data_IF_616424914022
#
_entry.id   IF_616424914022
#
_cell.length_a   1.000
_cell.length_b   1.000
_cell.length_c   1.000
_cell.angle_alpha   90.00
_cell.angle_beta   90.00
_cell.angle_gamma   90.00
#
_symmetry.space_group_name_H-M   'P 1'
#
loop_
_entity.id
_entity.type
_entity.pdbx_description
1 polymer ?
#
# COMPACT_ATOMS: atom_id res chain seq x y z
N UNK A 1 25.79 9.80 18.77
CA UNK A 1 26.62 9.07 17.30
C UNK A 1 25.22 8.39 17.01
N UNK A 2 25.41 8.10 15.51
CA UNK A 2 24.25 7.53 15.05
C UNK A 2 24.22 5.87 14.92
N UNK A 3 23.85 5.05 15.99
CA UNK A 3 24.32 3.34 15.96
C UNK A 3 23.94 3.45 14.30
N UNK A 4 24.89 2.55 13.33
CA UNK A 4 24.64 2.02 12.50
C UNK A 4 23.66 0.52 12.31
N UNK A 5 22.57 0.75 11.68
CA UNK A 5 21.80 -0.17 12.12
C UNK A 5 22.91 -1.43 11.36
N UNK A 6 23.00 -3.12 12.20
CA UNK A 6 23.45 -4.25 11.81
C UNK A 6 22.49 -5.21 10.42
N UNK A 7 23.01 -5.84 9.63
CA UNK A 7 22.45 -6.56 9.12
C UNK A 7 21.06 -7.16 9.43
N UNK A 8 21.82 -8.02 10.63
CA UNK A 8 20.80 -8.71 11.71
C UNK A 8 19.38 -8.23 12.25
N UNK A 9 19.82 -6.98 12.69
CA UNK A 9 18.50 -6.00 12.85
C UNK A 9 17.67 -5.30 12.18
N UNK A 10 17.95 -5.16 10.77
CA UNK A 10 17.36 -5.06 9.50
C UNK A 10 16.82 -6.27 9.18
N UNK A 11 16.93 -7.03 9.46
CA UNK A 11 16.28 -8.36 9.01
C UNK A 11 15.32 -9.18 9.50
N UNK A 12 15.58 -8.93 11.12
CA UNK A 12 14.49 -8.96 12.13
C UNK A 12 13.58 -8.02 12.31
N UNK A 13 13.72 -6.76 11.55
CA UNK A 13 12.74 -5.77 11.41
C UNK A 13 11.65 -5.94 10.25
N UNK A 14 12.37 -6.21 9.39
CA UNK A 14 11.55 -6.95 8.32
C UNK A 14 10.84 -7.57 7.91
N UNK A 15 11.39 -9.20 8.71
CA UNK A 15 10.82 -10.00 9.13
C UNK A 15 9.59 -9.90 10.09
N UNK A 16 9.72 -9.10 11.28
CA UNK A 16 8.56 -9.03 11.58
C UNK A 16 7.54 -7.62 11.42
N UNK A 17 7.82 -6.56 10.68
CA UNK A 17 7.08 -5.97 9.76
C UNK A 17 6.17 -6.30 9.26
N UNK A 18 6.69 -7.51 8.12
CA UNK A 18 6.07 -8.24 7.38
C UNK A 18 4.97 -9.21 8.19
N UNK A 19 5.33 -10.01 8.78
CA UNK A 19 4.96 -10.91 9.71
C UNK A 19 3.75 -10.62 10.43
N UNK A 20 3.99 -9.17 11.10
CA UNK A 20 2.81 -8.60 11.84
C UNK A 20 1.67 -7.76 10.95
N UNK A 21 2.47 -7.34 9.86
CA UNK A 21 1.21 -6.84 8.88
C UNK A 21 0.51 -7.69 7.81
N UNK A 22 1.27 -8.94 7.64
CA UNK A 22 0.77 -9.89 7.05
C UNK A 22 -1.05 -10.71 7.83
N UNK A 23 -0.49 -10.76 9.05
CA UNK A 23 -1.72 -11.09 10.08
C UNK A 23 -2.97 -10.23 9.94
N UNK A 24 -2.73 -8.83 10.14
CA UNK A 24 -3.61 -7.68 9.42
C UNK A 24 -4.30 -8.19 8.06
N UNK A 25 -4.12 -8.75 7.29
CA UNK A 25 -4.68 -8.69 6.15
C UNK A 25 -3.47 -7.68 4.85
N UNK A 26 -2.39 -6.71 5.63
CA UNK A 26 -1.56 -6.05 5.13
C UNK A 26 -0.67 -6.88 4.14
N UNK A 27 -0.73 -7.43 3.41
CA UNK A 27 0.44 -8.86 3.03
C UNK A 27 1.55 -8.40 1.74
N UNK A 28 1.17 -7.30 1.31
CA UNK A 28 2.00 -6.08 0.18
C UNK A 28 3.04 -5.46 0.90
N UNK A 29 4.36 -5.95 1.03
CA UNK A 29 5.62 -5.34 1.90
C UNK A 29 6.83 -5.44 0.66
N UNK A 30 6.61 -4.44 0.45
CA UNK A 30 7.71 -3.93 -0.81
C UNK A 30 9.04 -2.87 -0.48
N UNK A 31 10.04 -2.78 -0.40
CA UNK A 31 11.17 -2.64 0.30
C UNK A 31 11.43 -1.74 -1.04
N UNK A 32 12.03 -0.31 -1.17
CA UNK A 32 12.80 0.10 -2.11
C UNK A 32 13.36 2.00 -1.31
N UNK A 33 14.02 2.00 -2.28
CA UNK A 33 15.21 3.46 -1.77
C UNK A 33 14.01 4.70 -2.38
N UNK A 34 13.74 5.45 -0.86
CA UNK A 34 13.16 6.71 -1.31
C UNK A 34 13.74 7.73 -2.54
N UNK A 35 14.88 7.51 -2.82
CA UNK A 35 15.56 8.38 -3.79
C UNK A 35 15.59 7.69 -5.13
N UNK A 36 14.74 6.75 -5.48
CA UNK A 36 14.14 5.98 -6.20
C UNK A 36 13.32 6.70 -7.33
N UNK A 37 12.17 7.30 -6.34
CA UNK A 37 11.05 8.20 -6.38
C UNK A 37 11.44 9.71 -6.58
N UNK A 38 12.36 10.17 -4.97
CA UNK A 38 13.19 11.28 -5.41
C UNK A 38 13.79 11.75 -6.68
N UNK A 39 14.29 11.13 -7.32
CA UNK A 39 15.30 11.12 -8.78
C UNK A 39 14.18 11.68 -9.99
N UNK A 40 12.64 10.70 -9.87
CA UNK A 40 12.00 11.55 -10.88
C UNK A 40 11.29 13.08 -10.78
N UNK A 41 11.07 13.53 -11.95
CA UNK A 41 10.06 14.92 -11.47
C UNK A 41 9.05 15.09 -10.70
N UNK A 42 8.54 14.42 -10.46
CA UNK A 42 7.22 14.60 -9.53
C UNK A 42 8.14 14.47 -8.19
N UNK A 43 9.04 13.72 -8.13
CA UNK A 43 9.44 13.71 -6.87
C UNK A 43 10.96 14.99 -6.27
N UNK A 44 11.24 15.13 -7.22
CA UNK A 44 12.28 16.28 -6.85
C UNK A 44 11.23 17.74 -6.48
N UNK A 45 10.44 17.95 -6.86
CA UNK A 45 8.57 18.72 -6.70
C UNK A 45 8.13 18.60 -5.08
N UNK A 46 8.12 17.05 -5.20
CA UNK A 46 7.09 16.49 -3.67
C UNK A 46 8.60 15.28 -3.24
N UNK A 47 9.91 15.48 -2.59
CA UNK A 47 10.56 14.60 -2.19
C UNK A 47 9.97 13.87 -0.81
N UNK A 48 10.26 12.38 -0.65
CA UNK A 48 10.27 11.43 0.31
C UNK A 48 11.30 12.07 1.28
N UNK A 49 11.17 12.15 2.37
CA UNK A 49 12.05 11.91 3.61
C UNK A 49 13.49 11.06 3.44
N UNK A 50 14.33 11.39 3.57
CA UNK A 50 15.32 10.96 3.43
C UNK A 50 16.37 10.71 4.60
N UNK A 51 15.82 11.43 5.91
CA UNK A 51 16.65 11.18 7.07
C UNK A 51 18.19 11.55 7.03
N UNK A 52 18.94 12.40 5.92
CA UNK A 52 20.29 12.12 5.61
C UNK A 52 20.79 11.25 4.82
N UNK A 53 19.70 9.82 4.56
CA UNK A 53 20.54 8.59 4.19
C UNK A 53 20.81 8.92 2.41
N UNK A 54 22.18 8.27 1.99
CA UNK A 54 22.27 8.39 0.34
C UNK A 54 21.06 7.57 -0.45
N UNK A 55 20.73 5.97 0.56
CA UNK A 55 20.06 5.66 0.40
C UNK A 55 18.72 4.91 1.42
N UNK A 56 17.49 5.68 1.40
CA UNK A 56 16.58 5.43 2.48
C UNK A 56 15.47 4.41 2.32
N UNK A 57 16.13 3.45 3.23
CA UNK A 57 14.80 2.37 2.97
C UNK A 57 13.17 2.80 3.22
N UNK A 58 12.50 2.85 2.22
CA UNK A 58 11.23 2.65 2.06
C UNK A 58 10.66 1.27 1.64
N UNK A 59 9.11 1.57 2.61
CA UNK A 59 8.80 -0.02 2.05
C UNK A 59 6.91 0.70 1.43
N UNK A 60 6.25 0.07 0.81
CA UNK A 60 5.34 -0.16 0.07
C UNK A 60 4.55 -0.65 0.80
N UNK A 61 3.04 -0.34 1.49
CA UNK A 61 2.50 -1.20 2.33
C UNK A 61 1.48 -1.42 1.84
N UNK A 62 0.53 -2.63 1.84
CA UNK A 62 -0.69 -2.77 0.31
C UNK A 62 -1.47 -4.33 0.65
N UNK A 63 -2.40 -4.48 0.14
CA UNK A 63 -3.10 -5.43 0.61
C UNK A 63 -3.93 -5.92 -1.18
N UNK A 64 -3.68 -7.39 -1.12
CA UNK A 64 -4.81 -8.20 -2.09
C UNK A 64 -5.70 -8.46 -1.37
N UNK A 65 -6.41 -9.33 -1.86
CA UNK A 65 -8.49 -9.99 -1.84
C UNK A 65 -8.38 -10.42 -0.21
N UNK A 66 -7.32 -10.83 0.62
CA UNK A 66 -7.49 -11.43 1.44
C UNK A 66 -7.18 -10.17 2.60
N UNK A 67 -7.21 -9.09 2.27
CA UNK A 67 -7.51 -8.11 3.43
C UNK A 67 -9.29 -7.87 3.77
N UNK A 68 -10.24 -7.98 2.59
CA UNK A 68 -11.41 -8.54 3.05
C UNK A 68 -11.50 -8.63 4.52
N UNK A 69 -11.50 -9.86 4.19
CA UNK A 69 -11.73 -11.37 5.68
C UNK A 69 -11.08 -10.87 6.76
N UNK A 70 -9.95 -10.18 6.45
CA UNK A 70 -8.78 -9.89 8.24
C UNK A 70 -9.65 -8.56 8.56
N UNK A 71 -10.00 -7.69 7.81
CA UNK A 71 -10.48 -6.26 7.57
C UNK A 71 -12.40 -6.29 8.79
N UNK A 72 -12.86 -7.53 7.96
CA UNK A 72 -14.11 -7.68 8.65
C UNK A 72 -14.37 -8.49 9.87
N UNK A 73 -13.50 -9.31 10.28
CA UNK A 73 -13.01 -9.76 11.32
C UNK A 73 -12.76 -9.10 12.36
N UNK A 74 -12.24 -7.85 12.46
CA UNK A 74 -11.75 -6.81 13.06
C UNK A 74 -12.75 -5.63 13.05
N UNK A 75 -13.66 -5.56 12.46
CA UNK A 75 -14.76 -4.39 12.10
C UNK A 75 -15.75 -4.53 13.01
N UNK A 76 -15.73 -3.90 14.49
CA UNK A 76 -16.75 -3.38 15.82
C UNK A 76 -17.02 -1.79 15.48
N UNK A 77 -18.60 -1.38 14.69
CA UNK A 77 -18.54 -0.49 14.78
C UNK A 77 -19.02 0.39 16.27
N UNK A 78 -18.98 -0.80 17.25
CA UNK A 78 -18.79 0.08 18.60
C UNK A 78 -17.41 0.60 19.20
N UNK A 79 -16.53 0.35 18.30
CA UNK A 79 -15.29 0.62 18.93
C UNK A 79 -14.71 1.75 17.84
N UNK A 80 -15.58 2.49 17.22
CA UNK A 80 -15.23 4.18 16.61
C UNK A 80 -14.93 4.96 17.65
N UNK A 81 -14.15 6.01 17.31
CA UNK A 81 -13.68 7.04 18.58
C UNK A 81 -14.19 8.64 17.85
N UNK A 82 -15.01 8.34 16.59
CA UNK A 82 -15.05 9.33 15.86
C UNK A 82 -16.31 9.34 14.58
N UNK A 83 -16.60 10.34 14.39
CA UNK A 83 -17.57 10.08 13.28
C UNK A 83 -16.86 10.06 11.75
N UNK A 84 -15.52 10.80 11.67
CA UNK A 84 -14.97 10.62 10.82
C UNK A 84 -13.75 8.87 10.41
N UNK A 85 -14.03 8.40 11.52
CA UNK A 85 -13.83 7.06 11.67
C UNK A 85 -15.04 6.15 10.78
N UNK A 86 -16.32 6.22 11.68
CA UNK A 86 -17.12 5.55 11.08
C UNK A 86 -17.48 6.05 9.32
N UNK A 87 -17.25 7.30 8.87
CA UNK A 87 -17.61 7.33 7.57
C UNK A 87 -16.15 6.72 6.34
N UNK A 88 -15.03 6.40 6.96
CA UNK A 88 -13.36 5.67 6.07
C UNK A 88 -13.15 4.64 7.23
N UNK A 89 -13.99 3.67 7.62
CA UNK A 89 -13.70 2.91 8.28
C UNK A 89 -12.50 1.75 8.06
N UNK A 90 -12.17 1.53 6.92
CA UNK A 90 -10.71 0.75 6.21
C UNK A 90 -9.23 1.68 6.32
N UNK A 91 -10.14 3.00 5.99
CA UNK A 91 -8.53 4.01 5.92
C UNK A 91 -8.33 3.82 7.28
N UNK A 92 -8.94 4.70 8.10
CA UNK A 92 -8.87 4.21 9.73
C UNK A 92 -7.82 3.21 10.40
N UNK A 93 -8.65 1.88 10.01
CA UNK A 93 -8.45 0.98 10.32
C UNK A 93 -6.53 0.57 9.85
N UNK A 94 -6.06 0.97 8.67
CA UNK A 94 -4.81 0.90 8.40
C UNK A 94 -3.95 2.34 8.81
N UNK A 95 -4.36 3.24 9.53
CA UNK A 95 -4.16 4.64 9.58
C UNK A 95 -3.85 4.35 11.43
N UNK A 96 -4.25 3.41 11.95
CA UNK A 96 -4.00 3.02 13.50
C UNK A 96 -3.28 2.01 13.29
N UNK A 97 -2.82 1.10 12.47
CA UNK A 97 -2.19 -0.10 12.68
C UNK A 97 -1.28 0.40 12.26
N UNK A 98 -0.82 0.42 10.51
CA UNK A 98 0.67 0.68 9.86
C UNK A 98 1.70 1.47 10.74
N UNK A 99 1.90 2.51 11.23
CA UNK A 99 2.46 2.99 12.30
C UNK A 99 2.79 1.97 13.25
N UNK A 100 1.42 1.82 14.55
CA UNK A 100 2.04 1.07 15.71
C UNK A 100 2.78 -0.53 15.28
N UNK A 101 2.61 -0.95 14.49
CA UNK A 101 2.99 -2.22 13.95
C UNK A 101 4.72 -2.02 13.22
N UNK A 102 4.69 -0.58 12.76
CA UNK A 102 6.27 -0.16 12.22
C UNK A 102 7.18 -0.04 13.79
N UNK A 103 6.64 0.44 14.51
CA UNK A 103 7.28 1.03 15.69
C UNK A 103 7.37 -0.40 16.22
N UNK A 104 6.55 -1.46 16.76
CA UNK A 104 6.91 -2.21 17.15
C UNK A 104 8.09 -3.48 16.59
N UNK A 105 7.82 -3.69 15.13
CA UNK A 105 8.96 -4.16 14.48
C UNK A 105 10.36 -3.22 14.48
N UNK A 106 10.36 -2.04 14.98
CA UNK A 106 11.32 -1.62 15.14
C UNK A 106 12.26 -1.83 16.58
N UNK A 107 11.23 -1.98 17.53
CA UNK A 107 11.48 -2.85 18.96
C UNK A 107 11.91 -3.78 19.40
N UNK A 108 11.31 -4.56 18.32
CA UNK A 108 11.98 -5.99 17.84
C UNK A 108 13.30 -6.02 17.48
N UNK A 109 13.27 -5.25 16.60
CA UNK A 109 15.28 -5.35 16.31
C UNK A 109 15.75 -4.52 17.11
N UNK A 110 15.42 -3.90 18.03
CA UNK A 110 16.01 -3.15 18.61
C UNK A 110 16.80 -1.97 17.95
N UNK A 111 16.06 -1.24 17.15
CA UNK A 111 16.30 0.05 16.81
C UNK A 111 15.90 0.95 17.46
N UNK A 112 14.56 1.06 18.26
CA UNK A 112 13.32 1.83 18.71
C UNK A 112 13.81 1.51 20.01
N UNK A 113 13.42 2.21 21.07
CA UNK A 113 13.46 2.37 22.77
C UNK A 113 12.83 4.13 23.44
N UNK A 114 11.49 3.75 24.09
CA UNK A 114 11.12 4.41 24.62
C UNK A 114 11.37 4.90 26.14
N UNK A 115 12.45 4.33 26.71
CA UNK A 115 13.43 3.70 27.67
C UNK A 115 14.82 5.36 27.84
N UNK A 116 14.63 6.16 29.23
CA UNK A 116 15.14 7.26 29.24
C UNK A 116 16.94 6.89 29.28
N UNK A 117 17.74 7.12 28.24
CA UNK A 117 19.20 6.77 28.64
C UNK A 117 19.35 5.62 27.27
N UNK A 118 18.50 5.30 26.80
CA UNK A 118 18.64 3.99 25.79
C UNK A 118 19.46 4.77 23.95
N UNK A 119 20.24 4.19 23.53
CA UNK A 119 20.78 4.98 22.26
C UNK A 119 20.40 4.93 21.00
N UNK A 120 19.12 3.60 21.00
CA UNK A 120 18.57 3.31 19.81
C UNK A 120 17.28 4.34 19.80
N UNK A 121 17.34 5.29 18.41
CA UNK A 121 15.97 5.73 18.18
C UNK A 121 15.79 6.30 16.88
N UNK A 122 15.52 5.00 15.93
CA UNK A 122 15.15 5.06 15.04
C UNK A 122 14.28 5.95 14.01
N UNK A 123 14.35 7.31 13.87
CA UNK A 123 12.90 7.56 13.35
C UNK A 123 12.09 6.90 12.14
N UNK A 124 11.08 7.33 12.01
CA UNK A 124 10.27 6.94 11.14
C UNK A 124 9.13 7.79 10.93
N UNK A 125 8.67 7.68 9.13
CA UNK A 125 7.79 8.20 8.54
C UNK A 125 6.55 7.42 8.05
N UNK A 126 5.16 7.76 8.09
CA UNK A 126 4.15 7.07 7.04
C UNK A 126 3.38 7.92 6.37
N UNK A 127 3.13 7.70 5.08
CA UNK A 127 2.30 8.57 4.38
C UNK A 127 1.45 7.90 3.80
N UNK A 128 0.23 8.43 3.77
CA UNK A 128 -1.00 7.59 3.25
C UNK A 128 -1.27 8.47 2.14
N UNK A 129 -2.55 7.86 1.26
CA UNK A 129 -2.68 8.61 -0.05
C UNK A 129 -3.28 10.04 -0.10
N UNK A 130 -3.82 10.23 1.52
CA UNK A 130 -4.19 11.74 1.57
C UNK A 130 -3.56 13.03 2.64
N UNK A 131 -2.66 12.33 3.35
CA UNK A 131 -1.65 12.72 4.51
C UNK A 131 -0.56 12.22 5.16
N UNK A 132 0.28 12.59 5.95
CA UNK A 132 1.58 11.70 6.30
C UNK A 132 1.71 11.75 8.05
N UNK A 133 2.16 10.58 8.82
CA UNK A 133 2.49 11.25 9.93
C UNK A 133 4.11 10.84 10.00
N UNK A 134 4.80 11.47 11.04
CA UNK A 134 5.67 11.56 11.32
C UNK A 134 6.03 11.04 12.61
N UNK A 135 7.17 10.31 12.89
CA UNK A 135 7.28 9.57 14.47
C UNK A 135 8.79 10.27 14.60
N UNK A 136 9.27 11.31 15.74
CA UNK A 136 10.23 11.73 15.53
C UNK A 136 11.39 10.81 16.67
N UNK A 137 12.53 11.01 16.78
CA UNK A 137 13.53 10.13 17.99
C UNK A 137 12.54 10.46 19.29
N UNK A 138 13.14 9.75 20.21
CA UNK A 138 12.56 9.65 21.27
C UNK A 138 13.02 10.62 22.08
N UNK A 139 11.68 11.55 23.15
CA UNK A 139 12.14 12.74 23.79
C UNK A 139 12.01 14.03 22.76
N UNK A 140 11.60 14.01 21.24
CA UNK A 140 11.15 15.38 20.98
C UNK A 140 9.28 15.32 21.18
N UNK A 141 9.53 16.49 21.33
CA UNK A 141 7.89 17.07 21.70
C UNK A 141 6.76 16.78 20.39
N UNK A 142 5.67 16.44 20.04
CA UNK A 142 4.94 16.41 19.12
C UNK A 142 4.72 17.59 18.84
N UNK A 143 4.68 18.38 17.47
CA UNK A 143 4.27 20.01 17.25
C UNK A 143 3.04 19.63 16.69
N UNK A 144 1.66 19.84 17.57
CA UNK A 144 0.53 20.06 16.75
C UNK A 144 -0.14 18.04 16.91
N UNK A 145 -0.17 17.68 17.59
CA UNK A 145 -0.86 16.36 17.83
C UNK A 145 -1.96 15.73 17.46
N UNK A 146 -2.47 14.87 16.83
CA UNK A 146 -3.75 14.32 16.71
C UNK A 146 -3.96 13.31 17.65
N UNK A 147 -4.56 12.44 18.39
CA UNK A 147 -4.90 11.77 19.47
C UNK A 147 -4.00 10.92 19.83
N UNK A 148 -3.21 10.48 18.81
CA UNK A 148 -2.45 9.43 18.62
C UNK A 148 -1.13 9.97 19.23
N UNK A 149 -0.57 10.79 19.39
CA UNK A 149 0.96 11.16 19.81
C UNK A 149 1.47 11.85 18.69
N UNK A 150 1.15 11.43 17.48
CA UNK A 150 2.39 12.11 16.28
C UNK A 150 2.17 13.29 16.15
N UNK A 151 3.17 14.19 14.87
CA UNK A 151 3.15 14.98 14.32
C UNK A 151 3.12 15.15 12.74
N UNK A 152 1.65 15.82 11.87
CA UNK A 152 1.97 15.54 10.99
C UNK A 152 2.37 17.37 10.13
N UNK A 153 3.28 16.71 9.26
CA UNK A 153 3.93 17.97 8.47
C UNK A 153 2.94 18.48 7.49
N UNK A 154 3.32 19.61 7.02
CA UNK A 154 2.16 20.26 6.12
C UNK A 154 1.85 19.21 5.10
N UNK A 155 0.94 19.08 4.42
CA UNK A 155 0.20 18.63 3.10
C UNK A 155 0.82 18.69 2.01
N UNK A 156 1.95 18.03 1.72
CA UNK A 156 2.31 17.77 0.67
C UNK A 156 1.60 16.03 0.22
N UNK A 157 0.37 15.77 -0.34
CA UNK A 157 -0.30 14.26 -1.12
C UNK A 157 1.04 13.98 -1.59
N UNK A 158 1.64 12.61 -1.05
CA UNK A 158 2.36 11.90 -1.60
C UNK A 158 1.69 11.04 -2.79
N UNK A 159 2.27 11.48 -4.23
CA UNK A 159 1.18 10.19 -5.59
C UNK A 159 1.94 9.31 -5.51
N UNK A 160 1.17 8.21 -4.72
CA UNK A 160 1.52 7.07 -4.53
C UNK A 160 1.38 6.13 -5.65
N UNK A 161 1.03 6.26 -6.62
CA UNK A 161 0.66 5.47 -7.46
C UNK A 161 2.37 5.40 -8.71
N UNK A 162 2.88 7.11 -8.49
CA UNK A 162 4.10 7.35 -9.04
C UNK A 162 5.06 6.71 -8.44
N UNK A 163 5.08 7.05 -7.18
CA UNK A 163 5.84 6.24 -5.68
C UNK A 163 6.06 4.09 -6.84
N UNK A 164 4.99 3.39 -6.48
CA UNK A 164 4.79 2.62 -6.80
C UNK A 164 5.74 2.45 -7.95
N UNK A 165 5.53 2.96 -9.35
CA UNK A 165 6.18 3.06 -10.63
C UNK A 165 7.38 2.77 -10.29
N UNK A 166 7.93 4.25 -9.98
CA UNK A 166 9.52 4.30 -9.49
C UNK A 166 9.90 3.57 -8.40
N UNK A 167 9.21 2.61 -7.61
CA UNK A 167 9.86 1.75 -7.34
C UNK A 167 10.14 0.26 -7.51
N UNK A 168 9.35 0.55 -9.06
CA UNK A 168 9.27 -1.16 -9.43
C UNK A 168 8.24 -1.83 -9.08
N UNK A 169 7.47 -1.52 -8.25
CA UNK A 169 5.95 -2.55 -7.69
C UNK A 169 5.31 -2.58 -8.46
N UNK A 170 4.37 -1.89 -9.32
CA UNK A 170 3.60 -1.77 -9.96
C UNK A 170 3.27 -0.63 -11.41
N UNK A 171 3.45 -1.02 -12.56
CA UNK A 171 3.29 0.29 -13.69
C UNK A 171 2.32 0.72 -13.95
N UNK A 172 2.30 2.15 -13.61
CA UNK A 172 1.15 3.29 -13.07
C UNK A 172 0.57 3.03 -15.01
N UNK A 173 -1.01 3.14 -15.49
CA UNK A 173 -1.47 2.59 -16.15
C UNK A 173 -1.58 4.55 -16.97
N UNK A 174 -1.11 5.18 -17.62
CA UNK A 174 -1.92 6.84 -17.76
C UNK A 174 -2.92 7.30 -18.27
N UNK A 175 -3.17 6.12 -19.01
CA UNK A 175 -4.86 5.75 -19.44
C UNK A 175 -5.81 5.36 -18.47
N UNK A 176 -6.08 4.46 -17.62
CA UNK A 176 -6.96 4.30 -16.52
C UNK A 176 -6.64 4.41 -15.47
N UNK A 177 -5.03 5.38 -14.99
CA UNK A 177 -5.18 5.87 -13.84
C UNK A 177 -5.06 5.11 -12.69
N UNK A 178 -4.39 4.02 -13.35
CA UNK A 178 -4.55 2.73 -12.17
C UNK A 178 -3.23 2.17 -12.02
N UNK A 179 -2.46 1.32 -11.10
CA UNK A 179 -1.54 0.87 -11.18
C UNK A 179 -1.70 -0.68 -11.49
N UNK A 180 -0.80 -1.08 -12.51
CA UNK A 180 -1.29 -2.49 -12.78
C UNK A 180 0.51 -3.76 -12.19
N UNK A 181 -0.43 -4.73 -11.25
CA UNK A 181 1.07 -5.33 -10.91
C UNK A 181 1.00 -6.61 -11.64
N UNK A 182 2.49 -6.70 -11.91
CA UNK A 182 2.62 -8.26 -12.98
C UNK A 182 2.17 -9.37 -11.98
N UNK A 183 2.22 -9.39 -11.13
CA UNK A 183 1.16 -10.72 -10.52
C UNK A 183 -0.24 -10.53 -10.09
N UNK A 184 -0.77 -9.13 -9.46
CA UNK A 184 -1.95 -8.85 -8.88
C UNK A 184 -3.04 -8.16 -10.26
N UNK A 185 -2.21 -8.11 -11.64
CA UNK A 185 -3.15 -7.55 -12.02
C UNK A 185 -3.44 -5.79 -11.45
N UNK A 186 -4.37 -5.63 -11.58
CA UNK A 186 -5.41 -4.43 -11.14
C UNK A 186 -6.07 -4.35 -9.99
N UNK A 187 -5.51 -5.66 -8.97
CA UNK A 187 -6.29 -5.67 -8.20
C UNK A 187 -5.55 -6.49 -6.66
N UNK A 188 -5.08 -4.72 -6.21
CA UNK A 188 -4.84 -4.81 -5.09
C UNK A 188 -4.78 -3.12 -4.68
N UNK A 189 -4.37 -2.82 -3.37
CA UNK A 189 -4.44 -1.79 -2.85
C UNK A 189 -3.57 -1.10 -1.96
N UNK A 190 -3.36 -0.30 -2.79
CA UNK A 190 -1.45 0.91 -1.63
C UNK A 190 -2.17 1.01 -0.69
N UNK A 191 -1.66 0.79 0.62
CA UNK A 191 -2.36 1.74 2.01
C UNK A 191 -1.55 2.93 2.44
N UNK A 192 -0.10 2.33 2.82
CA UNK A 192 0.68 3.55 3.16
C UNK A 192 1.81 3.44 2.23
N UNK A 193 3.36 4.16 2.33
CA UNK A 193 4.30 4.25 2.17
C UNK A 193 5.00 4.21 3.95
N UNK A 194 5.72 3.44 4.05
CA UNK A 194 6.89 3.47 5.47
C UNK A 194 8.08 3.90 5.13
N UNK A 195 8.56 5.04 5.58
CA UNK A 195 10.10 5.71 5.21
C UNK A 195 10.23 5.65 6.82
N UNK A 196 11.92 4.89 6.91
CA UNK A 196 12.82 4.34 7.75
C UNK A 196 13.99 5.26 7.58
N UNK A 197 14.55 5.94 8.73
CA UNK A 197 16.10 6.18 9.06
C UNK A 197 16.77 4.98 9.18
N UNK A 198 16.62 3.85 8.21
CA UNK A 198 17.82 3.09 8.02
C UNK A 198 18.10 2.92 6.68
N UNK A 199 19.69 2.66 6.17
CA UNK A 199 20.11 2.65 4.34
C UNK A 199 19.29 1.37 3.90
N UNK A 200 18.65 1.77 2.75
CA UNK A 200 17.95 0.84 1.69
C UNK A 200 19.57 0.15 1.35
N UNK A 201 19.82 -1.12 2.07
CA UNK A 201 20.88 -1.82 1.51
C UNK A 201 20.34 -3.27 1.99
N UNK A 202 20.34 -4.01 0.81
CA UNK A 202 19.41 -5.40 0.96
C UNK A 202 20.75 -6.47 0.75
N UNK A 203 22.13 -6.06 0.38
CA UNK A 203 22.66 -7.13 0.19
C UNK A 203 22.95 -7.90 0.84
N UNK A 204 23.37 -7.74 1.54
CA UNK A 204 23.37 -8.80 2.95
C UNK A 204 21.86 -9.89 3.36
N UNK A 205 20.64 -9.09 2.50
CA UNK A 205 19.20 -9.49 2.92
C UNK A 205 18.87 -10.88 2.07
N UNK A 206 19.22 -11.76 1.17
CA UNK A 206 18.88 -12.16 -0.01
C UNK A 206 17.86 -12.87 0.44
N UNK A 207 17.68 -13.42 1.52
CA UNK A 207 16.34 -14.48 2.01
C UNK A 207 15.13 -13.23 2.50
N UNK A 208 15.32 -11.86 2.47
CA UNK A 208 13.92 -11.20 2.68
C UNK A 208 14.01 -10.50 0.79
N UNK A 209 14.94 -10.69 0.24
CA UNK A 209 14.80 -10.48 -1.19
C UNK A 209 13.95 -11.66 -1.64
N UNK A 210 12.58 -11.24 -1.57
CA UNK A 210 12.10 -12.73 -2.12
C UNK A 210 12.76 -13.68 -3.67
N UNK A 211 13.29 -14.25 -3.51
CA UNK A 211 13.54 -14.91 -4.95
C UNK A 211 12.33 -15.16 -5.53
N UNK A 212 12.56 -16.12 -6.94
CA UNK A 212 11.44 -15.98 -8.20
C UNK A 212 10.21 -17.22 -8.09
N UNK A 213 10.11 -17.96 -6.42
CA UNK A 213 9.38 -19.12 -6.17
C UNK A 213 8.04 -18.82 -5.24
N UNK A 214 7.93 -17.24 -4.80
CA UNK A 214 6.90 -16.90 -4.46
C UNK A 214 5.77 -16.37 -5.68
N UNK A 215 4.76 -17.36 -5.80
CA UNK A 215 3.24 -17.11 -6.81
C UNK A 215 3.48 -15.42 -6.49
N UNK A 216 3.68 -14.21 -5.73
CA UNK A 216 3.24 -13.00 -5.10
C UNK A 216 3.84 -12.16 -6.24
N UNK A 217 5.20 -12.70 -6.95
CA UNK A 217 5.92 -11.70 -7.87
C UNK A 217 6.48 -10.30 -7.49
N UNK A 218 6.97 -10.23 -6.23
CA UNK A 218 6.66 -8.99 -5.51
C UNK A 218 8.71 -8.67 -5.19
N UNK A 219 8.95 -9.03 -6.35
CA UNK A 219 10.44 -8.37 -5.72
C UNK A 219 11.53 -8.97 -7.21
N UNK A 220 12.65 -7.66 -7.62
CA UNK A 220 13.74 -7.61 -8.38
C UNK A 220 14.51 -6.69 -7.36
N UNK A 221 15.84 -6.89 -7.20
CA UNK A 221 17.33 -6.19 -6.85
C UNK A 221 17.48 -5.68 -7.43
N UNK A 222 16.78 -5.06 -8.58
CA UNK A 222 17.06 -3.62 -9.06
C UNK A 222 15.49 -3.21 -9.20
N UNK A 223 15.41 -2.98 -8.12
CA UNK A 223 14.06 -1.86 -8.27
C UNK A 223 13.72 -0.81 -9.20
N UNK A 224 13.76 -1.14 -10.47
CA UNK A 224 13.97 -0.25 -11.63
C UNK A 224 12.50 0.09 -12.12
N UNK A 225 12.01 1.05 -12.12
CA UNK A 225 10.63 1.07 -13.03
C UNK A 225 10.04 -0.05 -13.56
N UNK A 226 9.13 -0.01 -13.75
CA UNK A 226 8.52 -0.99 -14.14
C UNK A 226 7.62 0.19 -15.44
N UNK A 227 8.41 0.31 -17.03
CA UNK A 227 7.86 1.15 -17.90
C UNK A 227 7.01 0.31 -18.82
N UNK A 228 6.29 -0.77 -18.98
CA UNK A 228 5.22 -1.53 -20.01
C UNK A 228 4.62 -2.20 -18.72
N UNK A 229 3.59 -1.74 -19.31
CA UNK A 229 1.97 -2.59 -19.07
C UNK A 229 1.98 -3.69 -19.05
N UNK A 230 2.06 -4.27 -17.85
CA UNK A 230 2.32 -5.60 -17.51
C UNK A 230 1.12 -6.54 -18.47
N UNK A 231 0.06 -5.88 -18.39
CA UNK A 231 -1.05 -6.45 -19.06
C UNK A 231 -0.85 -6.57 -21.04
N UNK A 232 0.23 -5.88 -21.35
CA UNK A 232 0.28 -5.71 -22.42
C UNK A 232 1.76 -6.05 -23.55
N UNK A 233 2.72 -6.79 -22.48
CA UNK A 233 3.62 -7.53 -22.39
C UNK A 233 3.70 -8.42 -23.54
N UNK A 234 2.61 -8.91 -24.22
CA UNK A 234 2.62 -9.56 -25.17
C UNK A 234 1.94 -9.35 -26.72
N UNK A 235 1.65 -8.10 -26.34
CA UNK A 235 0.50 -7.50 -27.39
C UNK A 235 1.61 -6.80 -28.64
N UNK A 236 1.19 -7.10 -29.92
CA UNK A 236 1.81 -6.04 -30.69
C UNK A 236 1.59 -4.90 -30.59
N UNK A 237 2.13 -3.73 -31.51
CA UNK A 237 2.48 -2.00 -31.14
C UNK A 237 0.77 -1.86 -31.28
N UNK A 238 0.26 -2.44 -32.56
CA UNK A 238 -0.90 -2.48 -33.24
C UNK A 238 -2.21 -2.50 -32.21
N UNK A 239 -2.06 -3.83 -31.63
CA UNK A 239 -2.95 -4.19 -30.12
C UNK A 239 -3.02 -3.34 -29.50
N UNK A 240 -1.75 -2.99 -29.00
CA UNK A 240 -2.12 -1.85 -27.70
C UNK A 240 -2.05 -0.61 -27.91
N UNK A 241 -2.19 -0.22 -29.29
CA UNK A 241 -2.44 1.26 -29.78
C UNK A 241 -4.26 1.31 -30.00
N UNK A 242 -5.29 -0.22 -30.85
CA UNK A 242 -6.42 -0.11 -29.93
C UNK A 242 -6.66 -0.91 -28.81
N UNK A 243 -6.08 -1.05 -28.08
CA UNK A 243 -6.50 -1.81 -26.68
C UNK A 243 -6.58 -0.29 -25.81
N UNK A 244 -5.23 0.84 -26.04
CA UNK A 244 -5.21 2.09 -25.38
C UNK A 244 -6.42 2.95 -25.79
N UNK A 245 -6.80 3.28 -27.24
CA UNK A 245 -8.29 3.66 -27.65
C UNK A 245 -8.92 2.98 -26.77
N UNK A 246 -9.40 1.77 -27.00
CA UNK A 246 -10.65 1.30 -26.19
C UNK A 246 -11.10 1.73 -24.70
N UNK A 247 -9.61 2.09 -24.26
CA UNK A 247 -9.07 2.18 -22.59
C UNK A 247 -10.24 3.97 -22.28
N UNK A 248 -9.48 4.45 -23.42
CA UNK A 248 -9.79 6.06 -23.84
C UNK A 248 -11.09 6.41 -23.82
N UNK A 249 -11.80 5.74 -24.53
CA UNK A 249 -13.74 6.15 -24.94
C UNK A 249 -13.73 5.28 -23.91
N UNK A 250 -13.74 4.51 -22.88
CA UNK A 250 -13.76 3.98 -22.09
C UNK A 250 -14.24 4.86 -20.74
N UNK A 251 -13.05 5.49 -20.72
CA UNK A 251 -12.67 6.24 -19.36
C UNK A 251 -13.67 7.60 -19.72
N UNK A 252 -13.44 8.43 -21.14
CA UNK A 252 -14.10 9.08 -21.17
C UNK A 252 -15.18 9.23 -21.55
N UNK A 253 -16.35 7.76 -21.06
CA UNK A 253 -17.78 7.95 -21.24
C UNK A 253 -18.20 7.62 -19.41
N UNK A 254 -16.95 7.46 -18.75
CA UNK A 254 -17.21 7.29 -17.06
C UNK A 254 -17.00 8.27 -16.84
N UNK A 255 -16.05 9.11 -17.04
CA UNK A 255 -15.71 10.63 -16.44
C UNK A 255 -16.93 11.29 -17.31
N UNK A 256 -17.15 11.40 -18.25
CA UNK A 256 -18.52 12.24 -18.54
C UNK A 256 -19.64 11.86 -17.70
N UNK A 257 -20.23 11.17 -17.65
CA UNK A 257 -21.48 10.42 -16.78
C UNK A 257 -21.16 10.66 -15.26
N UNK A 258 -20.11 11.24 -14.83
CA UNK A 258 -19.26 11.74 -13.46
C UNK A 258 -19.52 10.62 -12.54
N UNK A 259 -18.75 10.74 -11.15
CA UNK A 259 -18.93 9.93 -10.02
C UNK A 259 -20.12 9.36 -9.69
N UNK A 260 -20.89 8.17 -9.33
CA UNK A 260 -22.02 7.94 -8.85
C UNK A 260 -21.96 6.50 -8.09
N UNK A 261 -22.13 6.60 -6.80
CA UNK A 261 -21.48 4.99 -6.20
C UNK A 261 -22.88 4.01 -6.52
N UNK A 262 -24.18 4.10 -7.22
CA UNK A 262 -24.62 3.51 -7.74
C UNK A 262 -24.19 2.88 -8.84
N UNK A 263 -23.61 3.16 -9.87
CA UNK A 263 -22.87 3.11 -10.71
C UNK A 263 -21.12 2.25 -10.86
N UNK A 264 -20.99 1.40 -9.77
CA UNK A 264 -19.90 1.15 -9.42
C UNK A 264 -19.50 -0.12 -10.14
N UNK A 265 -20.50 -0.68 -10.71
CA UNK A 265 -19.87 -1.88 -11.61
C UNK A 265 -19.70 -1.61 -13.01
N UNK A 266 -19.83 -0.69 -13.17
CA UNK A 266 -19.38 0.19 -14.69
C UNK A 266 -18.05 0.38 -14.61
N UNK A 267 -17.67 1.12 -13.64
CA UNK A 267 -16.32 1.06 -12.69
C UNK A 267 -15.32 0.17 -12.66
N UNK A 268 -16.23 -0.91 -11.88
CA UNK A 268 -15.24 -2.65 -12.09
C UNK A 268 -15.06 -2.88 -13.25
N UNK A 269 -15.35 -3.12 -14.27
CA UNK A 269 -15.88 -3.40 -15.56
C UNK A 269 -14.64 -2.64 -16.22
N UNK A 270 -14.77 -1.10 -15.91
CA UNK A 270 -13.04 -0.64 -16.10
C UNK A 270 -12.28 -1.12 -15.74
N UNK A 271 -12.28 -1.18 -14.54
CA UNK A 271 -11.15 -2.20 -13.91
C UNK A 271 -10.59 -3.56 -14.92
N UNK A 272 -11.41 -4.49 -15.11
CA UNK A 272 -11.46 -5.29 -15.35
C UNK A 272 -11.34 -5.56 -17.01
N UNK A 273 -11.55 -4.38 -17.71
CA UNK A 273 -10.95 -4.40 -18.99
C UNK A 273 -9.53 -4.59 -19.21
N UNK A 274 -8.36 -3.99 -18.24
CA UNK A 274 -7.08 -3.85 -18.26
C UNK A 274 -6.77 -6.06 -17.95
N UNK A 275 -7.15 -6.61 -17.58
CA UNK A 275 -7.12 -8.26 -16.91
C UNK A 275 -8.02 -9.29 -18.33
N UNK A 276 -8.02 -8.54 -19.80
CA UNK A 276 -8.97 -9.50 -20.46
C UNK A 276 -8.09 -10.66 -21.15
N UNK A 277 -6.83 -10.51 -21.84
CA UNK A 277 -5.46 -11.23 -21.99
C UNK A 277 -4.61 -11.57 -20.79
N UNK A 278 -5.21 -11.55 -19.17
CA UNK A 278 -4.38 -12.20 -18.29
C UNK A 278 -5.59 -12.63 -17.48
N UNK A 279 -6.13 -14.39 -17.88
CA UNK A 279 -6.70 -15.15 -16.67
C UNK A 279 -5.69 -15.75 -15.51
N UNK A 280 -4.59 -15.28 -15.36
CA UNK A 280 -3.54 -15.65 -14.45
C UNK A 280 -3.86 -14.44 -13.49
N UNK A 281 -4.54 -13.00 -13.84
CA UNK A 281 -5.04 -12.61 -12.49
C UNK A 281 -6.20 -12.93 -11.75
N UNK A 282 -7.40 -13.51 -12.76
CA UNK A 282 -8.32 -13.74 -12.21
C UNK A 282 -8.60 -13.93 -10.71
N UNK A 283 -7.74 -15.00 -10.17
CA UNK A 283 -8.01 -15.55 -8.93
C UNK A 283 -7.09 -14.30 -7.65
N UNK A 284 -6.98 -13.32 -8.36
CA UNK A 284 -6.29 -12.19 -7.69
C UNK A 284 -7.69 -10.86 -7.20
N UNK A 285 -8.75 -11.35 -7.94
CA UNK A 285 -9.99 -10.48 -7.95
C UNK A 285 -10.40 -10.21 -6.80
N UNK A 286 -10.84 -9.05 -6.29
CA UNK A 286 -11.55 -8.94 -4.88
C UNK A 286 -13.31 -9.69 -5.54
N UNK A 287 -13.54 -10.26 -4.03
CA UNK A 287 -14.96 -10.42 -4.34
C UNK A 287 -16.04 -9.21 -4.48
N UNK A 288 -16.88 -9.52 -5.09
CA UNK A 288 -18.41 -8.68 -5.26
C UNK A 288 -18.62 -7.90 -3.90
N UNK A 289 -18.54 -8.41 -2.64
CA UNK A 289 -18.90 -7.66 -1.80
C UNK A 289 -17.73 -6.60 -1.47
N UNK A 290 -16.25 -7.30 -1.49
CA UNK A 290 -14.96 -6.13 -1.29
C UNK A 290 -15.81 -5.01 -2.56
N UNK A 291 -15.55 -5.25 -3.54
CA UNK A 291 -15.87 -4.11 -4.95
C UNK A 291 -17.09 -3.80 -4.54
N UNK A 292 -18.03 -3.74 -3.80
CA UNK A 292 -19.60 -3.43 -4.26
C UNK A 292 -18.62 -2.10 -2.68
N UNK A 293 -18.31 -2.68 -1.83
CA UNK A 293 -17.76 -2.03 -0.64
C UNK A 293 -16.74 -0.93 -0.56
N UNK A 294 -15.90 -0.98 -1.70
CA UNK A 294 -14.56 -0.36 -2.40
C UNK A 294 -15.34 0.97 -2.86
N UNK A 295 -15.55 0.76 -4.58
CA UNK A 295 -16.91 1.92 -4.65
C UNK A 295 -18.01 2.45 -4.03
N UNK A 296 -18.68 1.71 -3.48
CA UNK A 296 -20.05 2.66 -2.82
C UNK A 296 -19.35 2.95 -1.19
N UNK A 297 -18.47 2.29 -0.36
CA UNK A 297 -18.13 3.12 0.77
C UNK A 297 -19.24 3.38 1.96
N UNK A 298 -20.74 2.72 1.44
CA UNK A 298 -21.67 2.71 2.53
C UNK A 298 -21.43 1.79 3.78
N UNK A 299 -21.19 2.23 4.73
CA UNK A 299 -21.30 1.39 6.13
C UNK A 299 -21.93 0.93 6.82
N UNK A 300 -23.70 0.88 6.44
CA UNK A 300 -24.69 -0.26 6.74
C UNK A 300 -23.95 -1.65 5.87
N UNK A 301 -23.98 -0.90 4.41
CA UNK A 301 -23.46 -2.83 3.67
C UNK A 301 -21.96 -2.97 4.46
N UNK A 302 -21.32 -2.25 4.93
CA UNK A 302 -20.07 -2.84 5.52
C UNK A 302 -20.71 -3.42 6.75
N UNK A 303 -21.32 -3.02 7.50
CA UNK A 303 -21.99 -3.81 8.87
C UNK A 303 -22.74 -5.10 8.04
N UNK A 304 -23.32 -5.08 7.63
CA UNK A 304 -24.10 -6.28 6.60
C UNK A 304 -23.18 -7.34 6.98
N UNK A 305 -21.91 -7.17 6.04
CA UNK A 305 -20.78 -8.33 5.50
C UNK A 305 -20.16 -8.75 6.73
N UNK A 306 -19.75 -7.42 7.83
CA UNK A 306 -19.10 -7.66 8.77
C UNK A 306 -20.03 -8.92 9.68
N UNK A 307 -21.36 -8.71 10.29
CA UNK A 307 -22.18 -9.23 10.57
C UNK A 307 -22.46 -11.30 10.10
N UNK A 308 -22.50 -10.92 8.55
CA UNK A 308 -22.65 -12.51 7.92
C UNK A 308 -21.07 -12.84 8.12
N UNK A 309 -19.90 -12.03 8.03
CA UNK A 309 -18.71 -13.00 7.76
C UNK A 309 -18.75 -13.78 9.62
N UNK A 310 -18.65 -12.94 10.86
CA UNK A 310 -18.66 -13.37 12.51
C UNK A 310 -19.58 -14.54 12.31
N UNK A 311 -20.84 -14.45 11.65
CA UNK A 311 -21.76 -15.70 11.69
C UNK A 311 -21.10 -16.90 10.67
N UNK A 312 -20.26 -17.36 9.99
CA UNK A 312 -19.81 -17.97 9.03
C UNK A 312 -20.43 -18.43 7.60
N UNK A 313 -21.48 -17.24 7.48
CA UNK A 313 -22.24 -17.02 6.39
C UNK A 313 -21.81 -16.15 5.21
N UNK A 314 -20.62 -15.84 5.11
CA UNK A 314 -20.17 -15.32 4.17
C UNK A 314 -19.10 -16.02 3.64
N UNK A 315 -20.26 -17.09 2.83
CA UNK A 315 -18.82 -17.95 1.50
C UNK A 315 -18.43 -17.37 0.81
N UNK A 316 -17.47 -17.51 0.27
CA UNK A 316 -16.66 -17.12 -0.63
C UNK A 316 -17.52 -17.70 -1.91
N UNK A 317 -18.08 -16.71 -2.99
CA UNK A 317 -18.32 -17.22 -4.29
C UNK A 317 -17.10 -16.32 -5.09
N UNK A 318 -16.24 -17.81 -5.18
CA UNK A 318 -15.32 -17.61 -6.30
C UNK A 318 -16.25 -16.86 -7.38
N UNK A 319 -15.48 -16.25 -8.44
CA UNK A 319 -16.09 -15.64 -9.48
C UNK A 319 -16.37 -16.92 -10.10
N UNK A 320 -17.53 -16.32 -11.10
CA UNK A 320 -17.86 -17.09 -12.31
C UNK A 320 -16.73 -16.43 -13.57
#
# INVERSE_FOLDING_TARGET
MTVTPTPEQKRIFLSSLRRSLGQLGLDIVHPFAAQSYNATTLGQSNPMPTFSQTSTLSIIVGSHKTFWKTFLAQHYPSKFTSEAEAKDPMDHYCERLIPRVTLQALQDAQLYSDKEGQEFTTPFSVAFSHWRITVPPAGTPPLGSKPTGFVAPPTTILPIQHVAQAAGFAYFNPIAFLNVHPVYGPWFGMRAIVMVDLPYDLSDNEELLITETNKTGTYSRDSKPIEVNPAFEKLAPEEIEVRNAALEVTKTALLTKGWNAEDWMDWVAFRQSLTQDRPDWIPWRYSDNQMRYHYQKKPEFLEECAIKFQQGQEQCTSPI
#
